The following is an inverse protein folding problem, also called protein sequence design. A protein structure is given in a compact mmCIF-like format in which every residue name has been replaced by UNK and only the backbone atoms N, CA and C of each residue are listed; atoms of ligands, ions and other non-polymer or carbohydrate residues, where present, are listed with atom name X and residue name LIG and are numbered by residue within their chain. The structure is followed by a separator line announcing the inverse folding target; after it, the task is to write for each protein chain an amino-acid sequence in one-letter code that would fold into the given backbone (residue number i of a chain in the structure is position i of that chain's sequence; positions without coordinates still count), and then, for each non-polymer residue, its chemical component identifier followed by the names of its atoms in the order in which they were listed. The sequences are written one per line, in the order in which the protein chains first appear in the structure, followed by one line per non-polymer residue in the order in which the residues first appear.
data_IF_523819958809
#
_entry.id   IF_523819958809
#
_cell.length_a   1.000
_cell.length_b   1.000
_cell.length_c   1.000
_cell.angle_alpha   90.00
_cell.angle_beta   90.00
_cell.angle_gamma   90.00
#
_symmetry.space_group_name_H-M   'P 1'
#
loop_
_entity.id
_entity.type
_entity.pdbx_description
1 polymer ?
#
# COMPACT_ATOMS: atom_id res chain seq x y z
N UNK A 1 4.08 -8.45 -16.11
CA UNK A 1 5.37 -8.60 -15.85
C UNK A 1 5.28 -9.91 -16.04
N UNK A 2 7.03 -10.48 -15.74
CA UNK A 2 7.75 -11.70 -15.82
C UNK A 2 7.27 -12.62 -14.45
N UNK A 3 6.79 -13.80 -14.71
CA UNK A 3 6.95 -14.43 -13.44
C UNK A 3 7.48 -15.68 -13.89
N UNK A 4 8.36 -16.46 -12.27
CA UNK A 4 8.20 -17.99 -12.42
C UNK A 4 7.06 -18.64 -12.90
N UNK A 5 7.28 -18.99 -13.58
CA UNK A 5 5.86 -20.35 -13.80
C UNK A 5 5.89 -21.37 -12.75
N UNK A 6 7.40 -22.16 -12.58
CA UNK A 6 7.47 -22.98 -12.08
C UNK A 6 7.14 -23.32 -10.43
N UNK A 7 8.14 -22.15 -10.21
CA UNK A 7 7.48 -21.50 -8.52
C UNK A 7 5.87 -20.98 -8.08
N UNK A 8 5.46 -20.21 -9.30
CA UNK A 8 3.97 -20.25 -8.68
C UNK A 8 2.72 -21.53 -8.64
N UNK A 9 3.46 -22.43 -9.61
CA UNK A 9 2.25 -24.37 -9.86
C UNK A 9 2.44 -24.17 -8.36
N UNK A 10 4.03 -24.58 -8.09
CA UNK A 10 4.34 -25.22 -7.08
C UNK A 10 3.82 -24.46 -5.71
N UNK A 11 3.75 -23.32 -5.78
CA UNK A 11 3.24 -22.63 -4.65
C UNK A 11 1.70 -22.93 -4.50
N UNK A 12 0.57 -23.06 -5.76
CA UNK A 12 -0.40 -23.15 -5.93
C UNK A 12 -0.71 -24.60 -5.39
N UNK A 13 0.58 -25.72 -5.51
CA UNK A 13 0.20 -26.93 -5.20
C UNK A 13 0.34 -27.21 -3.76
N UNK A 14 1.52 -26.64 -3.44
CA UNK A 14 1.75 -26.59 -1.86
C UNK A 14 1.25 -25.98 -0.91
N UNK A 15 0.62 -24.79 -0.82
CA UNK A 15 -0.59 -24.20 -0.39
C UNK A 15 -1.90 -25.21 -0.20
N UNK A 16 -2.39 -25.60 -0.98
CA UNK A 16 -3.49 -26.66 -1.61
C UNK A 16 -3.65 -27.80 -0.30
N UNK A 17 -2.33 -28.38 -0.28
CA UNK A 17 -2.20 -29.57 0.49
C UNK A 17 -1.92 -28.93 2.22
N UNK A 18 -1.53 -27.60 2.71
CA UNK A 18 -1.28 -27.16 3.34
C UNK A 18 -2.66 -26.80 3.96
N UNK A 19 -3.54 -26.54 3.11
CA UNK A 19 -4.66 -25.39 3.43
C UNK A 19 -5.76 -26.88 4.21
N UNK A 20 -5.72 -27.70 3.07
CA UNK A 20 -6.55 -28.88 3.44
C UNK A 20 -5.89 -29.73 4.95
N UNK A 21 -4.76 -29.87 5.16
CA UNK A 21 -4.26 -30.33 6.14
C UNK A 21 -4.86 -30.01 7.25
N UNK A 22 -4.87 -28.11 7.40
CA UNK A 22 -5.64 -27.04 8.75
C UNK A 22 -6.85 -27.20 8.55
N UNK A 23 -7.32 -27.58 7.56
CA UNK A 23 -8.88 -27.55 7.62
C UNK A 23 -9.33 -29.34 8.52
N UNK A 24 -8.76 -30.07 8.12
CA UNK A 24 -8.83 -31.69 8.32
C UNK A 24 -8.62 -31.56 9.56
N UNK A 25 -7.48 -30.91 10.15
CA UNK A 25 -6.88 -30.74 11.83
C UNK A 25 -8.19 -30.23 12.22
N UNK A 26 -8.49 -29.03 11.91
CA UNK A 26 -9.72 -28.53 12.68
C UNK A 26 -10.68 -29.33 12.86
N UNK A 27 -11.10 -30.04 11.59
CA UNK A 27 -12.77 -30.83 11.33
C UNK A 27 -12.43 -32.39 12.55
N UNK A 28 -11.14 -32.50 12.25
CA UNK A 28 -11.53 -33.97 13.52
C UNK A 28 -11.16 -33.25 14.81
N UNK A 29 -10.42 -32.42 15.13
CA UNK A 29 -10.91 -31.39 16.54
C UNK A 29 -12.35 -31.33 16.55
N UNK A 30 -13.23 -30.76 16.76
CA UNK A 30 -14.74 -29.64 16.46
C UNK A 30 -15.40 -30.75 16.12
N UNK A 31 -15.27 -31.88 14.86
CA UNK A 31 -16.29 -32.54 14.46
C UNK A 31 -17.01 -31.87 13.32
N UNK A 32 -17.00 -30.71 12.99
CA UNK A 32 -17.31 -30.37 11.79
C UNK A 32 -16.51 -29.48 10.66
N UNK A 33 -16.83 -29.85 9.81
CA UNK A 33 -16.02 -28.86 8.32
C UNK A 33 -16.27 -27.03 8.26
N UNK A 34 -15.24 -26.66 8.68
CA UNK A 34 -14.97 -25.19 8.54
C UNK A 34 -14.65 -24.64 7.45
N UNK A 35 -15.63 -23.75 7.05
CA UNK A 35 -14.91 -22.80 5.88
C UNK A 35 -15.13 -21.44 6.54
N UNK A 36 -13.58 -20.66 6.70
CA UNK A 36 -13.13 -19.37 7.48
C UNK A 36 -13.73 -18.67 6.52
N UNK A 37 -14.52 -18.52 5.67
CA UNK A 37 -14.73 -17.24 4.84
C UNK A 37 -16.27 -17.24 5.49
N UNK A 38 -16.87 -18.07 6.19
CA UNK A 38 -18.20 -18.28 6.67
C UNK A 38 -18.45 -17.58 8.02
N UNK A 39 -18.83 -16.44 8.46
CA UNK A 39 -18.96 -15.84 9.49
C UNK A 39 -19.72 -17.06 10.53
N UNK A 40 -20.80 -18.05 9.86
CA UNK A 40 -21.69 -18.79 10.67
C UNK A 40 -20.69 -20.28 11.08
N UNK A 41 -19.82 -20.03 10.55
CA UNK A 41 -18.34 -21.38 10.88
C UNK A 41 -17.59 -21.28 12.02
N UNK A 42 -17.32 -19.95 11.81
CA UNK A 42 -16.62 -19.37 13.38
C UNK A 42 -17.52 -19.14 14.45
N UNK A 43 -18.74 -19.01 14.47
CA UNK A 43 -19.87 -18.59 15.66
C UNK A 43 -20.19 -20.12 15.89
N UNK A 44 -20.21 -21.37 15.32
CA UNK A 44 -19.84 -22.72 15.77
C UNK A 44 -18.59 -23.01 16.38
N UNK A 45 -17.19 -22.48 15.81
CA UNK A 45 -16.17 -22.61 16.42
C UNK A 45 -16.19 -22.00 17.76
N UNK A 46 -16.60 -20.83 17.78
CA UNK A 46 -16.44 -20.44 19.21
C UNK A 46 -17.34 -20.92 20.65
N UNK A 47 -18.49 -20.79 19.56
CA UNK A 47 -19.66 -22.22 20.57
C UNK A 47 -19.08 -23.56 20.68
N UNK A 48 -18.56 -24.17 20.07
CA UNK A 48 -17.56 -25.09 20.47
C UNK A 48 -17.07 -25.52 21.71
N UNK A 49 -15.89 -24.13 21.90
CA UNK A 49 -15.42 -24.10 22.90
C UNK A 49 -15.99 -23.52 24.32
N UNK A 50 -17.12 -22.93 23.84
CA UNK A 50 -17.46 -21.90 25.03
C UNK A 50 -16.53 -20.94 24.86
N UNK A 51 -15.83 -20.41 23.95
CA UNK A 51 -15.99 -18.76 24.35
C UNK A 51 -16.61 -18.20 23.63
N UNK A 52 -16.45 -16.65 24.00
CA UNK A 52 -17.10 -15.59 24.11
C UNK A 52 -16.62 -15.04 22.76
N UNK A 53 -17.54 -14.29 22.10
CA UNK A 53 -17.18 -13.61 20.74
C UNK A 53 -16.94 -12.19 20.95
N UNK A 54 -15.44 -12.24 19.77
CA UNK A 54 -14.39 -10.95 20.15
C UNK A 54 -15.19 -9.85 19.53
N UNK A 55 -16.05 -9.71 19.48
CA UNK A 55 -16.66 -8.61 18.78
C UNK A 55 -17.76 -8.59 18.07
N UNK A 56 -19.04 -7.20 17.85
CA UNK A 56 -20.10 -7.57 16.92
C UNK A 56 -19.88 -6.48 15.69
N UNK A 57 -20.85 -6.43 14.93
CA UNK A 57 -21.12 -5.44 13.96
C UNK A 57 -21.38 -4.67 14.22
N UNK A 58 -21.99 -3.36 13.57
CA UNK A 58 -22.87 -2.08 13.54
C UNK A 58 -24.25 -2.51 14.13
N UNK A 59 -24.52 -3.45 13.40
CA UNK A 59 -26.40 -4.40 13.03
C UNK A 59 -26.62 -5.55 14.16
N UNK A 60 -25.37 -5.46 15.54
CA UNK A 60 -24.98 -6.16 16.59
C UNK A 60 -24.92 -7.47 16.54
N UNK A 61 -24.96 -8.18 15.07
CA UNK A 61 -24.20 -9.67 14.99
C UNK A 61 -23.05 -9.84 15.42
N UNK A 62 -22.73 -11.19 15.85
CA UNK A 62 -21.07 -11.10 15.87
C UNK A 62 -19.93 -11.22 14.88
N UNK A 63 -18.56 -10.34 15.28
CA UNK A 63 -17.75 -9.72 14.11
C UNK A 63 -16.55 -11.38 14.41
N UNK A 64 -16.03 -11.28 13.61
CA UNK A 64 -14.96 -12.40 13.20
C UNK A 64 -13.55 -11.81 12.33
N UNK A 65 -14.05 -10.10 12.30
CA UNK A 65 -12.78 -9.61 11.61
C UNK A 65 -11.42 -9.80 12.39
N UNK A 66 -10.38 -10.15 11.50
CA UNK A 66 -8.75 -10.48 11.75
C UNK A 66 -8.39 -10.03 13.03
N UNK A 67 -8.90 -8.82 13.03
CA UNK A 67 -7.76 -8.03 14.21
C UNK A 67 -8.38 -8.32 15.26
N UNK A 68 -9.82 -8.73 15.08
CA UNK A 68 -10.48 -9.27 16.74
C UNK A 68 -9.82 -10.74 16.75
N UNK A 69 -10.14 -11.37 15.97
CA UNK A 69 -9.62 -12.65 15.65
C UNK A 69 -7.61 -13.15 16.55
N UNK A 70 -7.43 -11.98 16.37
CA UNK A 70 -5.99 -11.67 16.71
C UNK A 70 -5.53 -11.92 18.28
N UNK A 71 -6.26 -11.20 19.05
CA UNK A 71 -6.52 -11.15 20.40
C UNK A 71 -6.65 -12.83 21.17
N UNK A 72 -6.92 -13.37 20.54
CA UNK A 72 -8.08 -14.33 20.36
C UNK A 72 -6.97 -15.49 20.48
N UNK A 73 -6.22 -15.93 21.69
CA UNK A 73 -5.63 -16.80 22.03
C UNK A 73 -5.14 -18.24 21.70
N UNK A 74 -6.82 -18.63 21.12
CA UNK A 74 -6.94 -20.20 21.59
C UNK A 74 -6.24 -20.63 20.11
N UNK A 75 -5.96 -22.04 20.28
CA UNK A 75 -4.89 -22.66 19.76
C UNK A 75 -5.67 -23.31 18.06
N UNK A 76 -6.78 -23.82 18.17
CA UNK A 76 -7.87 -23.82 16.96
C UNK A 76 -8.48 -22.62 16.50
N UNK A 77 -8.58 -21.78 17.30
CA UNK A 77 -8.70 -20.18 16.75
C UNK A 77 -7.82 -19.69 15.43
N UNK A 78 -6.86 -19.42 16.17
CA UNK A 78 -5.05 -19.40 15.39
C UNK A 78 -4.90 -20.01 13.77
N UNK A 79 -5.45 -21.14 14.38
CA UNK A 79 -4.98 -22.18 13.42
C UNK A 79 -6.24 -21.99 12.02
N UNK A 80 -7.69 -21.78 12.42
CA UNK A 80 -8.51 -21.13 11.19
C UNK A 80 -8.62 -20.18 11.10
N UNK A 81 -8.18 -18.65 11.76
CA UNK A 81 -7.38 -17.46 11.31
C UNK A 81 -6.34 -17.72 10.34
N UNK A 82 -5.10 -18.96 10.47
CA UNK A 82 -4.38 -18.98 9.58
C UNK A 82 -4.42 -19.50 8.37
N UNK A 83 -5.59 -20.51 8.43
CA UNK A 83 -6.31 -21.53 6.90
C UNK A 83 -6.78 -19.86 6.44
N UNK A 84 -7.30 -19.31 6.89
CA UNK A 84 -8.32 -18.57 6.10
C UNK A 84 -7.85 -17.60 5.43
N UNK A 85 -6.58 -16.66 6.11
CA UNK A 85 -5.52 -15.89 5.70
C UNK A 85 -4.81 -17.01 3.81
N UNK A 86 -4.30 -18.30 4.52
CA UNK A 86 -3.86 -18.59 3.45
C UNK A 86 -4.80 -18.78 2.32
N UNK A 87 -6.30 -19.39 2.35
CA UNK A 87 -7.13 -19.38 1.38
C UNK A 87 -7.47 -17.72 0.39
N UNK A 88 -7.05 -16.74 1.31
CA UNK A 88 -7.25 -15.44 0.40
C UNK A 88 -5.78 -15.01 -0.08
N UNK A 89 -4.29 -15.43 0.17
CA UNK A 89 -3.80 -15.48 -0.68
C UNK A 89 -3.58 -16.30 -2.01
N UNK A 90 -4.69 -17.75 -2.13
CA UNK A 90 -4.57 -18.63 -2.80
C UNK A 90 -5.75 -17.88 -4.47
N UNK A 91 -6.96 -17.53 -3.11
CA UNK A 91 -7.85 -16.89 -4.08
C UNK A 91 -7.52 -15.79 -4.97
N UNK A 92 -7.05 -14.78 -4.51
CA UNK A 92 -6.72 -13.09 -4.86
C UNK A 92 -5.54 -13.51 -5.53
N UNK A 93 -4.40 -14.17 -5.42
CA UNK A 93 -3.02 -14.03 -6.18
C UNK A 93 -2.53 -15.61 -6.91
N UNK A 94 -2.13 -16.75 -6.15
CA UNK A 94 -1.68 -17.92 -6.55
C UNK A 94 -2.66 -18.39 -7.49
N UNK A 95 -4.09 -18.54 -7.69
CA UNK A 95 -4.95 -18.86 -8.31
C UNK A 95 -5.55 -18.25 -9.44
N UNK A 96 -5.55 -16.84 -9.25
CA UNK A 96 -5.50 -16.07 -10.44
C UNK A 96 -4.69 -16.10 -11.16
N UNK A 97 -3.27 -15.80 -10.61
CA UNK A 97 -2.17 -15.56 -11.24
C UNK A 97 -1.64 -17.67 -12.29
N UNK A 98 -2.19 -18.11 -12.09
CA UNK A 98 -1.68 -19.08 -12.64
C UNK A 98 -2.72 -19.71 -13.79
N UNK A 99 -3.64 -19.53 -13.90
CA UNK A 99 -4.68 -19.41 -14.70
C UNK A 99 -4.61 -18.28 -16.32
N UNK A 100 -3.96 -17.15 -15.71
CA UNK A 100 -3.61 -16.10 -16.25
C UNK A 100 -2.13 -15.71 -16.90
N UNK A 101 -1.13 -16.65 -16.53
CA UNK A 101 -0.65 -16.60 -16.82
C UNK A 101 0.24 -17.15 -18.12
N UNK A 102 1.18 -16.25 -19.61
CA UNK A 102 1.29 -17.27 -20.84
C UNK A 102 1.91 -18.26 -20.45
N UNK A 103 2.05 -19.04 -21.55
CA UNK A 103 3.41 -20.02 -22.04
C UNK A 103 4.46 -19.54 -21.80
N UNK A 104 4.98 -18.35 -22.51
CA UNK A 104 5.77 -17.21 -22.44
C UNK A 104 6.00 -16.79 -20.67
N UNK A 105 5.90 -17.04 -19.84
CA UNK A 105 5.87 -16.25 -18.92
C UNK A 105 5.53 -15.08 -18.27
N UNK A 106 4.49 -14.47 -19.09
CA UNK A 106 4.23 -13.20 -18.75
C UNK A 106 2.71 -13.30 -18.35
N UNK A 107 2.58 -12.65 -17.00
CA UNK A 107 0.95 -12.11 -16.32
C UNK A 107 1.15 -11.17 -17.01
N UNK A 108 -0.03 -10.83 -17.66
CA UNK A 108 -0.30 -9.30 -18.97
C UNK A 108 -1.80 -9.02 -17.67
N UNK A 109 -2.14 -7.63 -17.93
CA UNK A 109 -3.10 -7.55 -17.18
C UNK A 109 -3.23 -5.79 -18.34
N UNK A 110 -4.95 -5.24 -17.86
CA UNK A 110 -5.12 -3.87 -18.51
C UNK A 110 -4.48 -2.98 -17.44
N UNK A 111 -4.17 -2.15 -18.01
CA UNK A 111 -3.64 -0.69 -17.49
C UNK A 111 -4.53 0.49 -17.88
N UNK A 112 -5.87 0.82 -16.97
CA UNK A 112 -6.64 1.80 -17.35
C UNK A 112 -5.79 3.53 -17.26
N UNK A 113 -5.83 3.74 -17.93
CA UNK A 113 -5.13 5.74 -17.65
C UNK A 113 -6.15 6.36 -17.06
N UNK A 114 -7.72 6.79 -18.03
CA UNK A 114 -8.82 7.24 -18.00
C UNK A 114 -9.37 6.16 -16.90
N UNK A 115 -10.13 6.84 -16.20
CA UNK A 115 -11.70 6.89 -15.73
C UNK A 115 -13.22 6.48 -17.45
N UNK A 116 -13.45 4.90 -17.12
CA UNK A 116 -14.17 4.54 -17.50
C UNK A 116 -15.45 4.24 -16.55
N UNK A 117 -16.68 3.60 -17.46
CA UNK A 117 -17.51 3.05 -16.58
C UNK A 117 -17.63 1.86 -15.92
N UNK A 118 -16.94 1.29 -15.96
CA UNK A 118 -16.14 -0.19 -15.81
C UNK A 118 -14.86 -0.35 -14.67
N UNK A 119 -14.32 1.35 -15.04
CA UNK A 119 -12.77 1.14 -14.78
C UNK A 119 -11.77 2.66 -14.41
N UNK A 120 -10.90 2.48 -14.20
CA UNK A 120 -10.32 4.04 -13.84
C UNK A 120 -10.60 4.52 -12.47
N UNK A 121 -9.89 5.52 -12.16
CA UNK A 121 -9.90 6.18 -11.00
C UNK A 121 -10.22 8.07 -10.83
N UNK A 122 -10.93 8.34 -10.25
CA UNK A 122 -11.57 9.80 -10.43
C UNK A 122 -10.36 10.42 -9.71
N UNK A 123 -8.89 9.99 -9.12
CA UNK A 123 -7.72 10.54 -8.62
C UNK A 123 -6.78 10.94 -9.81
N UNK A 124 -7.44 9.79 -10.77
CA UNK A 124 -6.18 10.03 -12.08
C UNK A 124 -5.13 9.52 -11.80
N UNK A 125 -5.22 8.60 -11.31
CA UNK A 125 -4.02 7.19 -10.75
C UNK A 125 -4.33 6.33 -12.01
N UNK A 126 -3.62 5.41 -12.30
CA UNK A 126 -4.09 4.29 -13.38
C UNK A 126 -5.02 3.57 -12.12
N UNK A 127 -5.44 2.31 -12.82
CA UNK A 127 -5.93 1.27 -12.54
C UNK A 127 -5.78 0.35 -13.56
N UNK A 128 -5.31 -1.19 -12.61
CA UNK A 128 -5.49 -2.23 -13.15
C UNK A 128 -6.55 -2.99 -13.37
N UNK A 129 -6.68 -3.66 -14.46
CA UNK A 129 -8.08 -4.64 -13.91
C UNK A 129 -7.50 -6.71 -14.83
N UNK A 130 -7.96 -7.39 -14.13
CA UNK A 130 -8.02 -8.58 -14.43
C UNK A 130 -8.98 -8.61 -15.97
N UNK A 131 -8.31 -9.43 -17.00
CA UNK A 131 -9.18 -9.59 -18.07
C UNK A 131 -10.33 -10.05 -17.58
N UNK A 132 -11.28 -10.16 -18.22
CA UNK A 132 -12.53 -10.58 -17.43
C UNK A 132 -13.42 -9.85 -17.20
N UNK A 133 -13.19 -8.38 -17.09
CA UNK A 133 -13.86 -6.79 -17.06
C UNK A 133 -13.65 -6.04 -18.74
N UNK A 134 -12.95 -6.96 -19.26
CA UNK A 134 -12.63 -6.00 -20.79
C UNK A 134 -13.04 -7.73 -21.83
N UNK A 135 -14.06 -7.79 -22.46
CA UNK A 135 -14.64 -8.82 -22.91
C UNK A 135 -13.27 -9.54 -23.64
N UNK A 136 -13.08 -10.91 -23.36
CA UNK A 136 -12.50 -12.16 -23.79
C UNK A 136 -10.89 -12.52 -23.86
N UNK A 137 -10.56 -11.85 -22.48
CA UNK A 137 -9.14 -12.42 -22.36
C UNK A 137 -8.84 -12.43 -20.68
N UNK A 138 -8.23 -13.44 -20.17
CA UNK A 138 -7.21 -13.68 -18.54
C UNK A 138 -6.71 -12.60 -18.05
N UNK A 139 -6.86 -11.77 -17.01
CA UNK A 139 -5.38 -10.94 -16.62
C UNK A 139 -5.32 -10.59 -15.19
N UNK A 140 -4.39 -9.64 -14.50
CA UNK A 140 -4.23 -9.95 -13.47
C UNK A 140 -4.21 -8.16 -13.23
N UNK A 141 -4.52 -7.81 -11.51
CA UNK A 141 -4.32 -6.59 -10.83
C UNK A 141 -3.13 -6.98 -9.93
N UNK A 142 -2.27 -6.07 -10.29
CA UNK A 142 -1.07 -6.38 -9.85
C UNK A 142 -1.17 -5.21 -8.80
N UNK A 143 -2.18 -4.24 -8.52
CA UNK A 143 -1.62 -2.76 -7.87
C UNK A 143 -2.44 -3.44 -6.75
N UNK A 144 -2.46 -4.56 -6.52
CA UNK A 144 -3.16 -5.17 -5.03
C UNK A 144 -2.15 -6.04 -4.20
N UNK A 145 -0.88 -6.18 -5.12
CA UNK A 145 0.18 -6.75 -5.01
C UNK A 145 0.54 -5.92 -3.01
N UNK A 146 0.91 -6.89 -2.16
CA UNK A 146 1.68 -6.08 -0.80
C UNK A 146 2.94 -6.17 -1.14
N UNK A 147 3.67 -4.68 -0.29
CA UNK A 147 5.00 -5.26 -0.28
C UNK A 147 5.27 -6.40 0.74
N UNK A 148 6.50 -7.16 1.07
CA UNK A 148 6.99 -7.98 1.76
C UNK A 148 6.43 -7.90 2.93
N UNK A 149 7.40 -6.98 3.63
CA UNK A 149 6.96 -6.56 4.97
C UNK A 149 5.42 -6.35 5.43
N UNK A 150 4.48 -6.00 4.66
CA UNK A 150 3.44 -5.59 4.09
C UNK A 150 2.61 -7.08 4.39
N UNK A 151 2.65 -8.18 3.47
CA UNK A 151 2.53 -9.33 3.22
C UNK A 151 2.86 -9.61 4.64
N UNK A 152 3.74 -9.92 5.31
CA UNK A 152 4.22 -10.64 6.53
C UNK A 152 3.59 -10.49 7.73
N UNK A 153 3.44 -9.12 7.71
CA UNK A 153 2.44 -8.40 9.07
C UNK A 153 0.95 -9.09 9.00
N UNK A 154 0.63 -8.95 7.63
CA UNK A 154 -0.88 -9.05 7.08
C UNK A 154 -1.39 -10.70 7.04
N UNK A 155 0.18 -11.63 7.21
CA UNK A 155 -0.36 -13.09 7.69
C UNK A 155 0.41 -13.28 8.98
N UNK A 156 0.35 -12.48 9.75
CA UNK A 156 0.60 -12.75 11.24
C UNK A 156 2.00 -13.17 11.67
N UNK A 157 2.95 -13.27 10.52
CA UNK A 157 4.13 -12.82 11.32
C UNK A 157 4.58 -12.52 11.72
N UNK A 158 5.07 -13.15 13.12
CA UNK A 158 5.85 -12.80 14.46
C UNK A 158 7.57 -13.04 14.16
N UNK A 159 8.24 -12.02 14.22
CA UNK A 159 9.69 -12.19 14.22
C UNK A 159 10.04 -12.92 15.49
N UNK A 160 9.02 -12.98 16.49
CA UNK A 160 9.95 -13.19 17.97
C UNK A 160 8.85 -14.57 18.01
N UNK A 161 8.23 -14.81 17.59
CA UNK A 161 7.72 -16.78 17.45
C UNK A 161 8.35 -17.32 16.08
N UNK A 162 9.36 -18.07 16.63
CA UNK A 162 10.46 -19.26 16.15
C UNK A 162 9.19 -20.74 15.71
N UNK A 163 8.10 -20.54 15.66
CA UNK A 163 7.40 -21.72 15.07
C UNK A 163 6.66 -21.71 13.94
N UNK A 164 6.58 -20.81 12.97
CA UNK A 164 6.22 -20.32 11.77
C UNK A 164 6.83 -20.03 10.73
N UNK A 165 8.06 -20.46 10.78
CA UNK A 165 9.22 -19.78 9.51
C UNK A 165 9.55 -19.92 8.25
N UNK A 166 8.37 -21.15 7.29
CA UNK A 166 8.46 -21.32 6.45
C UNK A 166 7.56 -21.09 5.22
N UNK A 167 6.43 -20.93 5.48
CA UNK A 167 5.18 -20.88 4.50
C UNK A 167 4.75 -19.92 4.35
N UNK A 168 5.03 -18.49 3.85
CA UNK A 168 4.30 -17.45 3.40
C UNK A 168 4.54 -17.73 2.22
N UNK A 169 3.56 -17.80 1.63
CA UNK A 169 4.16 -17.50 -0.56
C UNK A 169 4.27 -16.33 -0.83
N UNK A 170 5.13 -15.74 -0.79
CA UNK A 170 5.63 -13.49 -0.88
C UNK A 170 5.11 -13.73 -2.43
N UNK A 171 4.36 -12.78 -2.29
CA UNK A 171 3.68 -12.93 -4.12
C UNK A 171 4.53 -12.14 -4.70
N UNK A 172 4.93 -11.09 -4.11
CA UNK A 172 6.35 -10.37 -4.90
C UNK A 172 7.40 -11.16 -5.21
N UNK A 173 8.28 -12.76 -4.71
CA UNK A 173 8.82 -13.38 -4.90
C UNK A 173 8.58 -14.01 -6.36
N UNK A 174 7.85 -14.39 -6.82
CA UNK A 174 7.00 -14.99 -7.95
C UNK A 174 7.53 -13.90 -9.34
N UNK A 175 7.52 -12.70 -9.06
CA UNK A 175 8.05 -11.85 -9.96
C UNK A 175 9.58 -11.62 -9.96
N UNK A 176 9.87 -11.91 -11.06
CA UNK A 176 11.67 -12.47 -12.01
C UNK A 176 11.69 -11.57 -13.22
N UNK A 177 12.93 -10.88 -13.43
CA UNK A 177 13.07 -10.29 -14.15
C UNK A 177 13.23 -11.57 -15.63
N UNK A 178 13.21 -10.73 -16.88
CA UNK A 178 13.53 -12.26 -18.38
C UNK A 178 14.66 -11.76 -18.42
N UNK A 179 15.42 -10.69 -18.32
CA UNK A 179 16.65 -10.18 -18.68
C UNK A 179 17.61 -9.64 -17.58
N UNK A 180 18.57 -10.13 -17.02
CA UNK A 180 19.12 -8.57 -16.08
C UNK A 180 18.78 -9.16 -14.70
N UNK A 181 18.59 -7.52 -13.65
CA UNK A 181 18.23 -8.24 -12.54
C UNK A 181 16.79 -7.58 -12.48
N UNK A 182 15.75 -7.78 -11.63
CA UNK A 182 14.27 -6.56 -11.28
C UNK A 182 14.81 -5.61 -10.72
N UNK A 183 14.23 -4.62 -11.34
CA UNK A 183 14.47 -2.97 -10.53
C UNK A 183 12.82 -2.77 -10.32
N UNK A 184 13.08 -2.08 -9.03
CA UNK A 184 12.10 -1.15 -8.71
C UNK A 184 12.53 0.43 -8.31
N UNK A 185 11.67 1.30 -9.32
CA UNK A 185 11.51 2.46 -8.35
C UNK A 185 10.47 3.18 -7.47
N UNK A 186 10.78 3.71 -6.42
CA UNK A 186 9.79 3.94 -5.52
C UNK A 186 9.98 5.28 -5.16
N UNK A 187 8.53 6.16 -5.54
CA UNK A 187 8.77 7.80 -4.97
C UNK A 187 8.81 7.77 -3.73
N UNK A 188 10.08 7.82 -2.68
CA UNK A 188 9.93 7.72 -1.17
C UNK A 188 8.86 8.78 -0.77
N UNK A 189 7.71 8.71 0.19
CA UNK A 189 6.98 9.41 0.51
C UNK A 189 6.12 10.45 -0.02
N UNK A 190 6.01 10.29 -1.53
CA UNK A 190 5.54 11.50 -2.56
C UNK A 190 4.40 12.32 -1.88
N UNK A 191 3.12 11.76 -1.38
CA UNK A 191 2.29 12.24 -0.86
C UNK A 191 2.32 13.19 0.45
N UNK A 192 3.35 12.87 1.25
CA UNK A 192 3.81 14.18 2.29
C UNK A 192 4.61 14.84 1.76
N UNK A 193 5.36 14.29 1.09
CA UNK A 193 5.98 16.14 0.02
C UNK A 193 5.31 17.03 -0.83
N UNK A 194 4.29 16.45 -1.28
CA UNK A 194 3.24 16.93 -2.39
C UNK A 194 2.26 18.25 -1.03
N UNK A 195 2.38 17.30 0.07
CA UNK A 195 1.09 17.63 1.14
C UNK A 195 2.13 19.17 1.92
N UNK A 196 3.49 19.01 2.32
CA UNK A 196 4.48 19.84 2.77
C UNK A 196 4.43 21.29 1.98
N UNK A 197 4.34 20.47 0.38
CA UNK A 197 4.93 21.32 -0.83
C UNK A 197 3.39 22.75 -0.29
N UNK A 198 2.24 22.09 -0.50
CA UNK A 198 1.25 22.98 -0.41
C UNK A 198 0.43 23.60 1.12
N UNK A 199 1.26 23.02 1.63
CA UNK A 199 0.93 23.69 3.26
C UNK A 199 1.85 24.17 3.57
N UNK A 200 2.84 24.36 2.74
CA UNK A 200 3.78 25.82 2.92
C UNK A 200 4.29 25.36 4.57
N UNK A 201 4.56 24.56 4.63
CA UNK A 201 5.26 24.03 6.06
C UNK A 201 6.42 24.08 6.06
N UNK A 202 7.43 25.65 7.00
CA UNK A 202 8.54 25.87 6.96
C UNK A 202 9.29 25.14 7.56
N UNK A 203 8.84 24.51 8.68
CA UNK A 203 9.54 23.43 9.66
C UNK A 203 9.75 22.27 8.45
N UNK A 204 9.28 21.51 7.53
CA UNK A 204 8.96 20.90 6.39
C UNK A 204 10.07 20.70 5.39
N UNK A 205 9.96 22.09 4.67
CA UNK A 205 10.73 22.50 4.47
C UNK A 205 11.73 22.26 4.39
N UNK A 206 12.37 22.94 5.71
CA UNK A 206 13.64 23.41 6.19
C UNK A 206 14.22 21.90 6.48
N UNK A 207 13.31 20.67 7.34
CA UNK A 207 14.40 19.15 6.97
C UNK A 207 14.09 18.67 5.76
N UNK A 208 13.39 19.09 4.84
CA UNK A 208 13.72 18.11 3.70
C UNK A 208 15.00 19.02 2.75
N UNK A 209 15.90 20.23 2.95
CA UNK A 209 16.78 20.82 2.66
C UNK A 209 17.93 19.91 2.14
N UNK A 210 18.31 18.91 3.31
CA UNK A 210 19.24 17.92 2.78
C UNK A 210 18.66 17.24 1.81
N UNK A 211 18.06 16.93 1.80
CA UNK A 211 17.64 15.85 0.37
C UNK A 211 18.01 16.86 -0.48
N UNK A 212 17.24 18.17 -0.84
CA UNK A 212 17.84 18.76 -1.79
C UNK A 212 19.40 19.08 -2.28
N UNK A 213 20.01 18.92 -1.46
CA UNK A 213 21.08 19.46 -1.63
C UNK A 213 22.29 17.71 -1.80
N UNK A 214 21.54 17.02 -1.37
CA UNK A 214 22.11 15.57 -2.25
C UNK A 214 21.72 15.43 -3.45
N UNK A 215 20.87 15.26 -3.91
CA UNK A 215 20.40 15.76 -5.21
C UNK A 215 20.71 16.38 -5.97
N UNK A 216 21.18 17.71 -5.70
CA UNK A 216 22.06 18.80 -6.61
C UNK A 216 23.35 18.36 -6.76
N UNK A 217 23.92 17.62 -5.42
CA UNK A 217 25.31 17.09 -5.81
C UNK A 217 25.29 15.41 -6.87
N UNK A 218 23.78 15.00 -6.60
CA UNK A 218 23.80 13.32 -7.74
C UNK A 218 24.37 12.43 -6.51
N UNK A 219 24.16 12.75 -5.33
CA UNK A 219 24.05 11.66 -3.92
C UNK A 219 23.02 11.33 -3.86
N UNK A 220 22.69 9.94 -4.27
CA UNK A 220 21.88 9.07 -4.18
C UNK A 220 21.83 7.93 -2.80
N UNK A 221 22.85 8.31 -2.22
CA UNK A 221 22.98 7.30 -1.02
C UNK A 221 21.73 7.40 0.42
N UNK A 222 21.23 6.19 0.42
CA UNK A 222 20.54 6.51 1.65
C UNK A 222 20.12 7.53 2.76
N UNK A 223 19.45 7.30 3.40
CA UNK A 223 18.98 8.67 4.80
C UNK A 223 18.59 9.68 4.38
N UNK A 224 17.25 9.32 3.50
CA UNK A 224 16.15 10.55 3.20
C UNK A 224 15.68 11.15 4.27
N UNK A 225 14.97 12.31 4.38
CA UNK A 225 14.33 12.45 4.91
C UNK A 225 12.82 11.72 5.18
N UNK A 226 12.69 10.96 6.46
CA UNK A 226 11.54 10.20 6.72
C UNK A 226 10.39 11.24 7.52
N UNK A 227 9.50 11.77 6.83
CA UNK A 227 8.25 12.72 7.60
C UNK A 227 7.56 11.84 8.58
N UNK A 228 7.95 10.75 9.00
CA UNK A 228 7.03 9.76 10.77
C UNK A 228 8.21 9.99 11.31
N UNK A 229 9.58 10.21 11.08
CA UNK A 229 10.65 10.49 12.35
C UNK A 229 10.35 12.10 12.74
N UNK A 230 10.01 13.10 11.78
CA UNK A 230 9.98 14.23 12.08
C UNK A 230 9.19 14.79 12.79
N UNK A 231 7.88 13.78 12.51
CA UNK A 231 6.71 13.97 12.97
C UNK A 231 6.56 13.47 14.22
N UNK A 232 7.37 11.96 14.40
CA UNK A 232 7.10 11.39 15.78
C UNK A 232 7.62 11.72 16.81
N UNK A 233 8.64 12.66 17.17
CA UNK A 233 9.10 13.26 18.20
C UNK A 233 8.44 14.39 19.06
N UNK A 234 7.12 14.66 18.44
CA UNK A 234 6.09 15.44 18.52
C UNK A 234 4.97 14.56 19.08
N UNK A 235 4.59 13.35 18.80
CA UNK A 235 4.12 12.47 19.73
C UNK A 235 4.43 11.90 20.54
N UNK A 236 5.66 11.17 20.35
CA UNK A 236 6.73 10.21 21.26
C UNK A 236 6.49 11.15 22.74
N UNK A 237 6.86 12.26 23.30
CA UNK A 237 6.52 13.24 24.17
C UNK A 237 5.20 12.87 24.64
N UNK A 238 4.44 12.38 24.25
CA UNK A 238 3.02 11.87 25.40
C UNK A 238 2.64 10.25 25.31
N UNK A 239 3.13 9.23 24.10
CA UNK A 239 3.21 7.97 24.38
C UNK A 239 4.20 7.14 23.71
N UNK A 240 4.80 6.23 24.19
CA UNK A 240 5.85 5.29 23.45
C UNK A 240 4.91 4.60 22.25
N UNK A 241 5.03 5.24 21.03
CA UNK A 241 4.05 4.19 20.15
C UNK A 241 4.70 3.68 19.06
N UNK A 242 4.56 2.73 18.61
CA UNK A 242 5.19 1.98 17.25
C UNK A 242 5.39 2.53 15.99
N UNK A 243 6.30 2.51 15.20
CA UNK A 243 6.35 3.59 14.18
C UNK A 243 5.12 3.29 12.72
N UNK A 244 4.61 1.54 12.80
CA UNK A 244 3.41 1.85 12.46
C UNK A 244 1.89 2.53 12.83
N UNK A 245 1.94 3.00 14.07
CA UNK A 245 0.52 3.41 14.47
C UNK A 245 0.87 4.61 14.48
N UNK A 246 2.13 5.29 14.60
CA UNK A 246 2.63 6.57 14.54
C UNK A 246 2.36 7.25 13.04
N UNK A 247 2.50 6.26 12.20
CA UNK A 247 2.61 6.38 10.57
C UNK A 247 1.12 7.01 10.40
N UNK A 248 0.27 5.79 10.40
CA UNK A 248 -1.21 5.59 10.61
C UNK A 248 -2.04 6.90 11.38
N UNK A 249 -0.90 7.18 12.25
CA UNK A 249 -1.86 8.53 13.13
C UNK A 249 -1.02 9.98 12.28
N UNK A 250 -0.57 10.20 11.88
CA UNK A 250 0.15 11.23 10.79
C UNK A 250 -0.31 10.80 9.36
N UNK A 251 -1.00 10.04 8.65
CA UNK A 251 -1.63 9.85 7.87
C UNK A 251 -3.16 10.76 7.89
N UNK A 252 -3.57 9.92 9.59
CA UNK A 252 -4.91 10.54 9.35
C UNK A 252 -5.16 12.09 9.70
N UNK A 253 -3.51 12.93 10.74
CA UNK A 253 -4.13 14.11 10.94
C UNK A 253 -4.14 15.02 9.56
N UNK A 254 -2.98 14.27 8.91
CA UNK A 254 -2.88 14.87 7.33
C UNK A 254 -3.63 15.34 6.73
N UNK A 255 -4.56 14.13 6.54
CA UNK A 255 -6.05 14.01 5.84
C UNK A 255 -7.10 14.22 6.33
N UNK A 256 -7.39 14.17 7.60
CA UNK A 256 -8.20 15.39 8.20
C UNK A 256 -9.03 14.47 9.58
N UNK A 257 -8.61 13.46 9.54
CA UNK A 257 -9.14 12.92 10.50
C UNK A 257 -9.88 12.81 12.09
N UNK A 258 -10.75 12.62 12.74
CA UNK A 258 -11.10 13.25 13.53
C UNK A 258 -10.39 13.08 14.77
N UNK A 259 -10.96 13.33 15.98
CA UNK A 259 -10.15 12.66 17.28
C UNK A 259 -11.01 11.61 17.85
N UNK A 260 -11.85 11.24 17.07
CA UNK A 260 -12.69 9.26 17.50
C UNK A 260 -11.64 8.50 16.84
N UNK A 261 -11.22 8.66 15.36
CA UNK A 261 -10.45 7.61 14.47
C UNK A 261 -8.80 7.90 14.62
N UNK A 262 -8.50 9.22 15.28
CA UNK A 262 -7.10 9.08 15.76
C UNK A 262 -6.81 8.46 17.61
N UNK A 263 -8.49 8.43 18.59
CA UNK A 263 -8.34 8.09 19.51
C UNK A 263 -7.78 6.27 19.10
N UNK A 264 -8.82 5.61 18.19
CA UNK A 264 -8.70 4.15 18.26
C UNK A 264 -7.31 3.88 17.44
N UNK A 265 -6.73 4.92 16.65
CA UNK A 265 -5.68 4.30 15.57
C UNK A 265 -4.55 4.32 16.72
N UNK A 266 -4.12 5.35 17.56
CA UNK A 266 -3.05 5.07 18.61
C UNK A 266 -3.34 4.61 20.10
N UNK A 267 -5.08 3.84 20.55
CA UNK A 267 -5.00 3.24 21.01
C UNK A 267 -5.28 3.56 22.40
N UNK A 268 -5.65 5.10 22.75
CA UNK A 268 -6.00 5.66 23.70
C UNK A 268 -7.29 6.31 24.35
N UNK A 269 -7.56 6.55 25.45
CA UNK A 269 -7.98 7.30 26.01
C UNK A 269 -8.50 8.49 25.46
N UNK A 270 -9.83 8.90 25.16
CA UNK A 270 -10.36 10.49 24.56
C UNK A 270 -9.47 11.68 24.88
N UNK A 271 -9.21 11.56 26.71
CA UNK A 271 -8.53 12.98 26.63
C UNK A 271 -7.07 12.63 26.29
N UNK A 272 -6.49 11.77 26.43
CA UNK A 272 -5.39 11.39 25.89
C UNK A 272 -5.14 11.72 24.83
N UNK A 273 -5.76 10.99 23.67
CA UNK A 273 -6.05 11.40 22.02
C UNK A 273 -5.68 12.76 22.11
N UNK A 274 -7.12 13.38 22.89
CA UNK A 274 -6.82 14.91 22.36
C UNK A 274 -5.85 16.04 22.83
N UNK A 275 -5.18 15.58 23.42
CA UNK A 275 -3.70 15.81 24.32
C UNK A 275 -2.72 15.46 22.02
N UNK A 276 -2.73 14.19 22.12
CA UNK A 276 -1.98 14.30 20.84
C UNK A 276 -2.31 14.99 19.47
N UNK A 277 -3.47 14.67 19.67
CA UNK A 277 -3.95 15.59 18.32
C UNK A 277 -3.53 17.21 18.60
N UNK A 278 -4.10 17.73 19.60
CA UNK A 278 -3.95 19.00 19.81
C UNK A 278 -2.16 19.62 20.01
N UNK A 279 -1.02 19.14 20.28
CA UNK A 279 -0.17 19.07 20.20
C UNK A 279 0.08 18.94 18.54
N UNK A 280 0.28 18.19 17.80
CA UNK A 280 0.16 17.67 16.30
C UNK A 280 -0.29 18.73 15.65
N UNK A 281 -1.39 19.59 16.17
CA UNK A 281 -2.52 20.48 14.93
C UNK A 281 -1.36 22.20 15.35
N UNK A 282 -0.63 21.77 16.53
CA UNK A 282 -0.41 23.08 17.30
C UNK A 282 1.22 23.34 16.46
N UNK A 283 2.10 22.19 16.00
CA UNK A 283 3.01 21.86 15.32
C UNK A 283 2.55 22.45 14.58
N UNK A 284 1.66 21.67 13.53
CA UNK A 284 1.61 22.11 11.98
C UNK A 284 0.09 22.28 11.67
N UNK A 285 -0.05 23.87 12.49
CA UNK A 285 -1.71 24.95 12.24
C UNK A 285 -2.13 24.43 10.73
N UNK A 286 -0.97 24.75 9.45
CA UNK A 286 -0.84 25.07 8.43
C UNK A 286 -1.55 24.02 7.66
N UNK A 287 -1.65 22.71 7.96
CA UNK A 287 -2.33 21.87 7.03
C UNK A 287 -3.99 21.77 8.10
N UNK A 288 -4.42 22.17 8.79
CA UNK A 288 -5.66 22.87 9.07
C UNK A 288 -6.18 24.05 7.71
N UNK A 289 -5.12 24.85 7.74
CA UNK A 289 -5.85 26.34 7.31
C UNK A 289 -5.55 25.23 5.45
N UNK A 290 -4.48 24.48 4.92
CA UNK A 290 -5.06 23.71 3.96
C UNK A 290 -6.15 22.81 3.86
N UNK A 291 -6.39 22.26 4.50
CA UNK A 291 -8.12 21.10 4.72
C UNK A 291 -8.89 22.60 4.44
N UNK A 292 -9.05 23.68 4.96
CA UNK A 292 -10.38 23.85 5.04
C UNK A 292 -10.39 25.40 3.42
N UNK A 293 -8.75 25.29 3.17
CA UNK A 293 -8.61 26.06 1.89
C UNK A 293 -8.90 25.14 0.54
N UNK A 294 -9.09 24.00 0.78
CA UNK A 294 -9.14 22.67 -0.15
C UNK A 294 -10.98 23.12 0.22
N UNK A 295 -11.27 22.32 1.06
CA UNK A 295 -12.97 22.37 1.07
C UNK A 295 -13.76 23.73 0.88
N UNK A 296 -13.18 24.75 0.81
CA UNK A 296 -13.98 26.03 0.55
C UNK A 296 -13.67 25.94 -0.56
N UNK A 297 -12.48 25.55 -1.43
CA UNK A 297 -12.31 25.72 -2.82
C UNK A 297 -13.60 24.56 -3.96
N UNK A 298 -13.61 23.36 -2.99
CA UNK A 298 -14.35 22.21 -3.46
C UNK A 298 -15.57 23.14 -3.33
N UNK A 299 -16.31 23.55 -2.32
CA UNK A 299 -17.88 24.15 -2.34
C UNK A 299 -18.21 24.98 -3.34
N UNK A 300 -16.97 26.48 -3.56
CA UNK A 300 -17.49 27.61 -4.42
C UNK A 300 -17.53 27.08 -5.82
N UNK A 301 -16.41 26.69 -6.09
CA UNK A 301 -16.28 26.00 -7.94
C UNK A 301 -16.40 24.58 -7.96
N UNK A 302 -17.14 23.79 -7.56
CA UNK A 302 -17.54 22.76 -7.32
C UNK A 302 -16.47 21.36 -8.12
N UNK A 303 -15.10 22.01 -8.11
CA UNK A 303 -13.96 21.11 -8.58
C UNK A 303 -12.64 21.77 -7.50
N UNK A 304 -11.29 21.19 -7.26
CA UNK A 304 -10.38 21.07 -6.53
C UNK A 304 -9.12 20.98 -8.35
N UNK A 305 -8.02 21.60 -7.95
CA UNK A 305 -7.21 21.32 -9.06
C UNK A 305 -5.88 20.29 -8.21
N UNK A 306 -5.41 19.79 -8.97
CA UNK A 306 -3.80 18.66 -8.75
C UNK A 306 -2.73 20.08 -9.47
N UNK A 307 -1.54 19.99 -9.23
CA UNK A 307 -0.11 20.42 -9.37
C UNK A 307 -0.36 20.46 -11.04
N UNK A 308 -0.31 20.01 -11.52
CA UNK A 308 -0.51 19.80 -13.21
C UNK A 308 -2.18 20.70 -13.66
N UNK A 309 -3.05 20.88 -12.66
CA UNK A 309 -4.37 21.52 -12.94
C UNK A 309 -5.34 21.05 -13.08
N UNK A 310 -5.26 19.27 -13.37
CA UNK A 310 -5.99 18.23 -13.29
C UNK A 310 -7.35 18.48 -12.50
N UNK A 311 -8.55 18.20 -12.90
CA UNK A 311 -9.87 18.86 -11.72
C UNK A 311 -10.17 17.36 -11.22
N UNK A 312 -10.76 17.22 -9.54
CA UNK A 312 -11.45 16.28 -9.17
C UNK A 312 -12.60 17.12 -8.93
N UNK A 313 -13.68 16.68 -9.35
CA UNK A 313 -14.94 17.61 -9.22
C UNK A 313 -15.95 16.49 -7.99
N UNK A 314 -16.35 17.97 -7.51
CA UNK A 314 -17.70 17.17 -6.33
C UNK A 314 -19.02 17.64 -6.86
N UNK A 315 -19.60 16.84 -7.60
CA UNK A 315 -20.97 16.77 -8.00
C UNK A 315 -21.74 16.82 -6.41
N UNK A 316 -22.85 17.64 -6.44
CA UNK A 316 -23.56 17.46 -5.48
C UNK A 316 -23.03 17.87 -4.18
N UNK A 317 -21.94 18.71 -3.99
CA UNK A 317 -21.05 18.98 -2.72
C UNK A 317 -21.04 17.46 -1.75
N UNK A 318 -21.35 16.58 -2.08
CA UNK A 318 -20.90 15.18 -1.67
C UNK A 318 -19.28 15.14 -1.44
N UNK A 319 -18.62 14.35 -0.41
CA UNK A 319 -17.47 14.14 -0.11
C UNK A 319 -16.46 15.61 0.08
N UNK A 320 -16.65 16.99 0.06
CA UNK A 320 -16.18 17.64 0.60
C UNK A 320 -15.36 17.96 1.18
N UNK A 321 -15.15 17.21 2.56
CA UNK A 321 -13.91 16.90 3.50
C UNK A 321 -13.04 16.15 2.84
N UNK A 322 -13.07 15.09 1.72
CA UNK A 322 -12.06 14.82 1.13
C UNK A 322 -11.05 15.50 0.02
N UNK A 323 -11.60 16.50 -0.30
CA UNK A 323 -11.31 17.72 -1.29
C UNK A 323 -9.76 17.79 -1.25
N UNK A 324 -8.91 17.75 -0.05
CA UNK A 324 -7.24 18.03 -0.13
C UNK A 324 -6.75 16.56 -0.27
N UNK A 325 -7.36 15.26 0.01
CA UNK A 325 -6.84 14.34 -0.74
C UNK A 325 -6.88 14.18 -2.07
N UNK A 326 -7.90 14.10 -2.68
CA UNK A 326 -8.00 14.51 -4.11
C UNK A 326 -6.66 15.37 -4.45
N UNK A 327 -6.87 16.33 -3.93
CA UNK A 327 -5.44 17.26 -4.48
C UNK A 327 -4.09 16.56 -4.33
N UNK A 328 -3.49 16.12 -3.28
CA UNK A 328 -2.71 15.57 -2.88
C UNK A 328 -2.28 14.27 -3.76
N UNK A 329 -3.21 13.39 -3.83
CA UNK A 329 -3.01 12.30 -4.83
C UNK A 329 -2.89 12.07 -5.76
N UNK A 330 -4.04 12.81 -6.53
CA UNK A 330 -3.93 13.66 -7.78
C UNK A 330 -2.67 14.11 -8.51
N UNK A 331 -1.99 14.91 -7.15
CA UNK A 331 -0.96 15.32 -7.76
C UNK A 331 0.39 14.39 -7.85
N UNK A 332 0.50 13.32 -6.99
CA UNK A 332 1.30 12.38 -6.96
C UNK A 332 0.73 11.63 -8.18
N UNK A 333 -0.07 11.14 -8.82
CA UNK A 333 -0.51 10.50 -10.24
C UNK A 333 -0.22 11.57 -10.90
N UNK A 334 0.06 13.12 -10.84
CA UNK A 334 0.17 13.58 -12.02
C UNK A 334 2.58 13.49 -11.85
N UNK A 335 2.86 13.28 -11.02
CA UNK A 335 3.96 13.26 -10.98
C UNK A 335 4.71 11.75 -11.57
N UNK A 336 3.47 10.98 -11.07
CA UNK A 336 4.16 9.61 -11.09
C UNK A 336 4.36 9.74 -12.92
N UNK A 337 2.98 10.15 -13.95
CA UNK A 337 2.52 10.28 -14.72
C UNK A 337 3.41 11.05 -15.96
N UNK A 338 3.95 12.26 -15.16
CA UNK A 338 5.31 12.98 -15.90
C UNK A 338 6.43 12.29 -16.04
N UNK A 339 7.28 11.18 -14.73
CA UNK A 339 7.84 10.66 -14.80
C UNK A 339 8.40 9.08 -15.65
N UNK A 340 6.97 8.74 -16.01
CA UNK A 340 6.51 7.79 -16.80
C UNK A 340 7.54 8.20 -18.19
N UNK A 341 6.68 9.40 -19.00
CA UNK A 341 6.71 10.08 -19.92
C UNK A 341 8.62 10.21 -20.39
N UNK A 342 9.17 10.74 -19.18
CA UNK A 342 10.49 11.01 -19.04
C UNK A 342 11.48 9.47 -19.32
N UNK A 343 11.07 8.52 -18.59
CA UNK A 343 11.36 7.27 -18.60
C UNK A 343 11.27 6.41 -20.11
N UNK A 344 9.94 6.81 -20.41
CA UNK A 344 9.86 6.46 -21.95
C UNK A 344 10.31 7.29 -23.35
N UNK A 345 11.06 8.59 -22.65
CA UNK A 345 11.54 9.79 -23.81
C UNK A 345 13.42 9.23 -24.45
N UNK A 346 13.59 8.60 -22.52
CA UNK A 346 15.28 8.24 -22.47
C UNK A 346 14.76 6.58 -22.72
N UNK A 347 14.08 5.78 -22.97
CA UNK A 347 13.92 4.03 -23.27
C UNK A 347 14.87 3.63 -24.18
N UNK A 348 15.48 4.30 -25.21
CA UNK A 348 16.24 3.93 -25.91
C UNK A 348 18.02 3.35 -25.32
N UNK A 349 18.25 4.80 -24.38
CA UNK A 349 19.73 4.64 -24.04
C UNK A 349 19.36 4.10 -22.46
N UNK A 350 18.69 3.57 -21.63
CA UNK A 350 18.38 3.63 -19.81
C UNK A 350 18.86 1.77 -20.28
N UNK A 351 18.57 1.36 -20.47
CA UNK A 351 18.35 -0.61 -20.75
C UNK A 351 17.48 -0.54 -19.71
N UNK A 352 16.43 0.08 -19.57
CA UNK A 352 15.08 -0.31 -18.65
C UNK A 352 13.96 -0.91 -19.18
N UNK A 353 13.57 -1.80 -18.89
CA UNK A 353 12.27 -2.64 -19.78
C UNK A 353 11.33 -2.47 -18.68
N UNK A 354 10.63 -1.44 -18.49
CA UNK A 354 9.37 -1.16 -17.68
C UNK A 354 8.12 -1.79 -18.00
N UNK A 355 7.64 -2.90 -17.29
CA UNK A 355 6.78 -3.97 -17.38
C UNK A 355 5.56 -3.48 -16.44
N UNK A 356 5.58 -2.65 -15.50
CA UNK A 356 3.90 -2.36 -14.78
C UNK A 356 4.89 -1.27 -13.99
N UNK A 357 3.47 -0.71 -13.14
CA UNK A 357 3.51 0.39 -12.25
C UNK A 357 2.36 -0.04 -11.22
N UNK A 358 3.08 0.43 -9.98
CA UNK A 358 2.57 0.15 -8.60
C UNK A 358 1.95 1.18 -7.63
N UNK A 359 1.04 2.20 -7.64
CA UNK A 359 1.00 3.01 -7.24
C UNK A 359 2.00 4.36 -7.51
N UNK A 360 2.84 4.66 -6.83
CA UNK A 360 3.84 5.52 -6.42
C UNK A 360 5.60 4.70 -6.86
N UNK A 361 5.43 3.22 -7.40
CA UNK A 361 6.21 2.37 -8.20
C UNK A 361 6.13 2.13 -9.24
N UNK A 362 7.64 2.09 -10.23
CA UNK A 362 7.89 1.54 -11.34
C UNK A 362 8.97 0.23 -11.13
N UNK A 363 8.54 -0.39 -12.10
CA UNK A 363 9.01 -2.00 -11.91
C UNK A 363 8.90 -2.34 -12.92
N UNK A 364 10.45 -3.32 -13.50
CA UNK A 364 10.44 -4.00 -14.70
C UNK A 364 12.31 -4.37 -14.39
N UNK A 365 12.71 -4.46 -15.96
CA UNK A 365 13.67 -5.13 -16.01
C UNK A 365 15.22 -4.34 -16.23
N UNK A 366 16.32 -4.57 -15.53
CA UNK A 366 17.38 -3.87 -15.62
C UNK A 366 18.38 -4.63 -16.44
N UNK A 367 18.63 -4.19 -17.71
CA UNK A 367 19.52 -5.39 -18.56
C UNK A 367 20.72 -5.48 -18.62
N UNK A 368 21.51 -4.22 -17.74
CA UNK A 368 23.17 -4.23 -17.13
C UNK A 368 22.85 -3.34 -15.76
N UNK A 369 24.20 -3.29 -15.27
CA UNK A 369 24.10 -3.18 -13.70
C UNK A 369 24.05 -1.06 -13.99
N UNK A 370 24.57 -0.80 -14.83
CA UNK A 370 24.41 0.47 -14.92
C UNK A 370 22.60 1.32 -15.40
N UNK A 371 22.04 0.10 -15.38
CA UNK A 371 20.66 0.71 -15.89
C UNK A 371 19.82 1.47 -14.85
N UNK A 372 20.59 0.73 -13.63
CA UNK A 372 19.73 1.09 -12.17
C UNK A 372 20.12 2.59 -12.13
N UNK A 373 21.51 3.47 -12.27
CA UNK A 373 22.11 4.70 -12.50
C UNK A 373 21.76 5.44 -13.22
N UNK A 374 20.94 5.16 -14.45
CA UNK A 374 20.60 5.80 -15.58
C UNK A 374 19.06 6.41 -15.28
N UNK A 375 18.22 5.16 -14.64
CA UNK A 375 17.23 5.23 -13.84
C UNK A 375 16.96 6.09 -13.24
N UNK A 376 17.54 6.04 -11.89
CA UNK A 376 17.48 6.80 -11.10
C UNK A 376 17.95 8.62 -10.91
N UNK A 377 19.34 8.73 -12.08
CA UNK A 377 19.16 9.88 -12.77
C UNK A 377 18.11 10.83 -13.19
N UNK A 378 17.36 10.13 -14.07
CA UNK A 378 16.24 10.35 -14.96
C UNK A 378 14.98 10.49 -14.29
N UNK A 379 14.87 9.78 -12.49
CA UNK A 379 13.50 9.89 -11.97
C UNK A 379 13.62 11.19 -10.90
N UNK A 380 15.14 11.21 -10.57
CA UNK A 380 15.34 12.41 -9.43
C UNK A 380 15.78 13.94 -10.03
N UNK A 381 15.79 14.15 -11.57
CA UNK A 381 15.64 15.00 -12.36
C UNK A 381 14.27 16.16 -11.54
N UNK A 382 14.26 17.34 -10.99
CA UNK A 382 13.44 17.87 -10.55
C UNK A 382 12.49 18.30 -11.53
N UNK A 383 11.25 18.04 -11.89
CA UNK A 383 10.86 18.35 -13.37
C UNK A 383 9.67 19.22 -12.64
N UNK A 384 9.01 19.19 -11.24
CA UNK A 384 8.10 20.50 -10.68
C UNK A 384 9.25 21.21 -9.73
N UNK A 385 8.42 22.47 -10.04
CA UNK A 385 8.78 23.38 -9.30
C UNK A 385 7.86 23.67 -7.57
N UNK A 386 8.95 22.55 -7.12
CA UNK A 386 8.21 22.28 -5.36
C UNK A 386 8.89 22.89 -5.12
N UNK A 387 8.32 22.98 -3.19
CA UNK A 387 9.09 23.27 -2.15
C UNK A 387 9.59 22.24 -1.45
N UNK A 388 9.42 20.91 -1.73
CA UNK A 388 10.12 19.81 -0.81
C UNK A 388 10.16 18.58 -2.40
N UNK A 389 11.61 18.17 -2.48
CA UNK A 389 11.83 17.78 -3.89
C UNK A 389 11.27 16.38 -4.00
N UNK A 390 10.75 15.67 -4.49
CA UNK A 390 10.43 13.96 -4.88
C UNK A 390 11.73 13.58 -4.83
N UNK A 391 11.73 12.79 -4.36
CA UNK A 391 13.04 11.35 -4.07
C UNK A 391 12.69 9.93 -4.73
N UNK A 392 12.99 9.48 -5.69
CA UNK A 392 13.13 8.14 -5.98
C UNK A 392 14.26 7.23 -5.44
N UNK A 393 13.98 6.37 -4.83
CA UNK A 393 14.80 5.03 -4.50
C UNK A 393 14.58 4.34 -5.76
N UNK A 394 16.05 3.42 -5.78
CA UNK A 394 16.04 2.53 -7.00
C UNK A 394 16.68 1.65 -6.89
N UNK A 395 16.63 0.64 -6.89
CA UNK A 395 16.93 -0.58 -5.98
C UNK A 395 16.55 -2.12 -7.05
N UNK A 396 17.99 -3.28 -7.16
CA UNK A 396 17.93 -4.42 -7.70
C UNK A 396 17.77 -5.36 -7.08
N UNK A 397 17.37 -6.49 -7.83
CA UNK A 397 17.51 -7.96 -7.22
C UNK A 397 17.04 -8.57 -7.91
N UNK A 398 16.91 -9.85 -7.83
CA UNK A 398 16.83 -11.19 -8.23
C UNK A 398 15.34 -11.42 -8.45
N UNK A 399 14.18 -10.83 -7.78
CA UNK A 399 13.33 -11.03 -7.66
C UNK A 399 12.58 -9.63 -7.05
N UNK A 400 11.26 -8.90 -7.42
CA UNK A 400 10.70 -7.92 -6.78
C UNK A 400 10.22 -7.95 -5.21
N UNK A 401 10.61 -9.06 -4.47
CA UNK A 401 10.13 -8.87 -3.17
C UNK A 401 12.00 -8.81 -2.75
N UNK A 402 12.66 -9.32 -3.82
CA UNK A 402 14.00 -8.28 -3.46
C UNK A 402 14.69 -7.60 -3.50
N UNK A 403 14.09 -6.73 -4.86
CA UNK A 403 14.70 -5.34 -4.97
C UNK A 403 13.79 -4.40 -4.59
N UNK A 404 12.49 -4.62 -3.37
CA UNK A 404 11.86 -3.66 -2.69
C UNK A 404 11.15 -5.04 -1.78
#
# INVERSE_FOLDING_TARGET
AHIDRAALQEAVIKSASMLQEMLFEIAREVGFQMNPDRNADWQKLFEHYGISFPGRTDKGAPSFADALLEEVKHPMVQLARRAGKLASVRSKFLLPYSKVVGEDSLLRFALHQLRGDDYGTVRGRFSMSGAGKVIGQFGANLQQVMRVNSQREAFGFNHDDSSHDEEIFLIRAFFTPATGEYLSADAQAVEYRIAAHFAESERLIDAYKADTAKLERGDFTSGWVDFHAVTTEYVRAYKDLSRNIIKNFNFGQLFGSGYDTAAETVGMSRSQSDQVVDSWRKTFPEFRALLKKAAHIAESRGFVKTIMGRRARFPDQKFIHAALNYVIQGSAADVLKVKAVELHRERKTTGFLMRMTVHDEFDGDAKTPETAQKVREILNRQTFKLKVPIVWEVDTGSTWAEAH
#
